data_IF_318603836829
#
_entry.id   IF_318603836829
#
_cell.length_a   1.000
_cell.length_b   1.000
_cell.length_c   1.000
_cell.angle_alpha   90.00
_cell.angle_beta   90.00
_cell.angle_gamma   90.00
#
_symmetry.space_group_name_H-M   'P 1'
#
loop_
_entity.id
_entity.type
_entity.pdbx_description
1 polymer ?
#
# COMPACT_ATOMS: atom_id res chain seq x y z
N UNK A 1 -14.18 -35.79 -31.93
CA UNK A 1 -13.31 -35.88 -30.64
C UNK A 1 -12.80 -34.82 -29.78
N UNK A 2 -13.91 -34.12 -29.03
CA UNK A 2 -13.72 -33.21 -28.42
C UNK A 2 -13.18 -33.53 -26.98
N UNK A 3 -11.63 -33.12 -26.17
CA UNK A 3 -10.98 -32.49 -25.20
C UNK A 3 -11.68 -31.38 -24.50
N UNK A 4 -12.36 -31.97 -23.66
CA UNK A 4 -12.54 -30.97 -22.58
C UNK A 4 -13.04 -31.44 -20.94
N UNK A 5 -12.73 -32.19 -20.52
CA UNK A 5 -12.73 -32.26 -19.20
C UNK A 5 -11.37 -32.30 -18.23
N UNK A 6 -10.49 -31.90 -18.55
CA UNK A 6 -9.12 -31.99 -17.33
C UNK A 6 -9.51 -30.49 -16.54
N UNK A 7 -10.18 -29.32 -16.56
CA UNK A 7 -9.75 -27.97 -16.15
C UNK A 7 -10.48 -28.03 -14.74
N UNK A 8 -11.98 -28.92 -14.41
CA UNK A 8 -12.82 -28.31 -13.77
C UNK A 8 -12.05 -28.78 -12.35
N UNK A 9 -11.52 -30.03 -12.36
CA UNK A 9 -11.27 -30.48 -10.94
C UNK A 9 -9.88 -29.83 -10.29
N UNK A 10 -9.37 -29.66 -10.87
CA UNK A 10 -7.90 -28.49 -10.17
C UNK A 10 -9.06 -27.05 -9.64
N UNK A 11 -9.38 -26.34 -10.02
CA UNK A 11 -10.53 -25.49 -9.35
C UNK A 11 -11.18 -25.93 -8.25
N UNK A 12 -11.82 -26.79 -8.32
CA UNK A 12 -12.41 -27.59 -7.20
C UNK A 12 -11.48 -27.86 -5.80
N UNK A 13 -10.53 -28.26 -6.50
CA UNK A 13 -9.35 -28.96 -5.19
C UNK A 13 -8.83 -27.58 -4.77
N UNK A 14 -8.37 -26.78 -5.78
CA UNK A 14 -8.19 -25.42 -5.20
C UNK A 14 -8.94 -24.50 -3.70
N UNK A 15 -10.11 -24.55 -4.57
CA UNK A 15 -11.48 -24.09 -3.59
C UNK A 15 -11.60 -24.74 -2.35
N UNK A 16 -11.56 -26.51 -2.56
CA UNK A 16 -11.59 -27.23 -0.93
C UNK A 16 -10.36 -27.18 -0.03
N UNK A 17 -9.20 -26.44 -0.87
CA UNK A 17 -7.87 -26.79 0.47
C UNK A 17 -8.25 -25.21 0.62
N UNK A 18 -8.83 -24.37 -0.28
CA UNK A 18 -8.75 -22.96 0.26
C UNK A 18 -10.14 -23.06 1.57
N UNK A 19 -10.77 -23.51 1.05
CA UNK A 19 -12.09 -23.63 2.98
C UNK A 19 -11.36 -24.34 3.31
N UNK A 20 -10.82 -25.69 3.69
CA UNK A 20 -9.48 -26.65 4.34
C UNK A 20 -8.54 -25.88 5.45
N UNK A 21 -7.98 -24.80 4.69
CA UNK A 21 -7.13 -23.82 5.63
C UNK A 21 -8.13 -22.82 5.97
N UNK A 22 -8.96 -22.34 5.40
CA UNK A 22 -9.92 -21.44 6.17
C UNK A 22 -10.54 -21.68 7.46
N UNK A 23 -11.29 -23.06 7.11
CA UNK A 23 -12.06 -23.71 8.15
C UNK A 23 -10.90 -23.87 9.30
N UNK A 24 -9.78 -24.35 9.48
CA UNK A 24 -8.88 -24.51 10.24
C UNK A 24 -8.15 -23.29 10.37
N UNK A 25 -7.84 -22.24 9.74
CA UNK A 25 -7.81 -20.86 10.31
C UNK A 25 -8.74 -20.15 11.33
N UNK A 26 -10.29 -20.51 11.19
CA UNK A 26 -11.15 -20.29 11.85
C UNK A 26 -11.50 -21.06 13.38
N UNK A 27 -10.82 -22.09 13.12
CA UNK A 27 -11.10 -23.21 14.53
C UNK A 27 -9.82 -22.71 15.05
N UNK A 28 -8.77 -22.40 14.75
CA UNK A 28 -7.81 -21.78 15.60
C UNK A 28 -7.64 -20.41 16.20
N UNK A 29 -8.67 -19.84 15.30
CA UNK A 29 -8.94 -18.60 15.75
C UNK A 29 -9.92 -18.29 17.23
N UNK A 30 -11.10 -19.61 16.95
CA UNK A 30 -11.61 -19.55 17.68
C UNK A 30 -11.61 -20.24 19.02
N UNK A 31 -10.53 -20.91 18.91
CA UNK A 31 -9.72 -21.89 19.79
C UNK A 31 -8.98 -21.34 20.41
N UNK A 32 -8.05 -20.35 20.18
CA UNK A 32 -7.35 -19.01 20.48
C UNK A 32 -8.56 -17.93 21.45
N UNK A 33 -9.47 -17.56 20.93
CA UNK A 33 -10.42 -16.61 21.46
C UNK A 33 -11.14 -17.28 22.82
N UNK A 34 -11.73 -18.48 22.72
CA UNK A 34 -12.43 -19.27 23.90
C UNK A 34 -11.18 -19.62 24.85
N UNK A 35 -9.77 -19.83 24.73
CA UNK A 35 -8.42 -19.36 25.71
C UNK A 35 -8.72 -18.29 26.40
N UNK A 36 -8.83 -17.14 25.79
CA UNK A 36 -8.60 -15.61 25.36
C UNK A 36 -9.58 -15.12 26.66
N UNK A 37 -10.91 -15.42 26.34
CA UNK A 37 -12.10 -15.42 27.27
C UNK A 37 -11.51 -16.02 28.43
N UNK A 38 -11.01 -17.14 28.63
CA UNK A 38 -10.94 -17.81 29.59
C UNK A 38 -9.68 -16.88 30.35
N UNK A 39 -8.78 -16.51 30.03
CA UNK A 39 -8.20 -15.39 30.71
C UNK A 39 -8.35 -14.24 31.22
N UNK A 40 -9.69 -13.61 30.86
CA UNK A 40 -10.20 -12.06 31.21
C UNK A 40 -10.48 -12.05 32.60
N UNK A 41 -10.75 -14.03 33.22
CA UNK A 41 -11.38 -13.77 34.58
C UNK A 41 -9.63 -13.99 35.58
N UNK A 42 -8.20 -13.81 35.24
CA UNK A 42 -7.40 -14.03 36.22
C UNK A 42 -6.28 -12.09 36.30
N UNK A 43 -6.78 -11.95 37.16
CA UNK A 43 -5.93 -10.63 37.77
C UNK A 43 -4.30 -10.98 36.92
N UNK A 44 -4.22 -9.83 36.06
CA UNK A 44 -2.40 -10.17 35.94
C UNK A 44 -1.69 -9.69 37.27
N UNK A 45 -1.52 -10.64 37.96
CA UNK A 45 -0.84 -10.91 39.30
C UNK A 45 1.04 -10.90 38.78
N UNK A 46 1.16 -9.25 39.20
CA UNK A 46 2.98 -9.29 38.92
C UNK A 46 3.60 -9.90 39.54
N UNK A 47 4.54 -11.18 38.69
CA UNK A 47 5.25 -11.56 40.03
C UNK A 47 6.37 -11.60 41.06
N UNK A 48 5.93 -11.48 42.21
CA UNK A 48 6.82 -11.20 43.20
C UNK A 48 7.99 -11.33 43.62
N UNK A 49 8.43 -10.21 43.37
CA UNK A 49 10.16 -9.90 43.60
C UNK A 49 11.12 -11.09 44.77
N UNK A 50 11.83 -11.76 44.08
CA UNK A 50 12.43 -12.48 44.66
C UNK A 50 12.81 -11.50 46.35
N UNK A 51 12.78 -12.28 47.69
CA UNK A 51 13.49 -12.05 48.80
C UNK A 51 14.61 -13.35 48.96
N UNK A 52 15.76 -12.74 49.44
CA UNK A 52 16.82 -13.40 49.44
C UNK A 52 16.27 -14.16 51.01
N UNK A 53 16.49 -15.73 50.99
CA UNK A 53 17.67 -16.25 51.95
C UNK A 53 17.19 -16.05 52.82
N UNK A 54 16.39 -17.02 53.71
CA UNK A 54 16.27 -17.28 55.47
C UNK A 54 16.11 -18.63 56.12
N UNK A 55 16.86 -19.32 56.76
CA UNK A 55 17.24 -20.38 56.87
C UNK A 55 16.04 -21.15 58.25
N UNK A 56 15.32 -21.81 57.74
CA UNK A 56 15.20 -22.72 58.82
C UNK A 56 14.42 -24.46 58.04
N UNK A 57 14.95 -25.04 58.69
CA UNK A 57 14.51 -26.86 58.33
C UNK A 57 13.16 -27.17 58.67
N UNK A 58 12.61 -27.12 57.42
CA UNK A 58 11.20 -28.82 57.87
C UNK A 58 11.38 -29.86 56.68
N UNK A 59 11.86 -30.69 57.26
CA UNK A 59 11.75 -32.05 56.36
C UNK A 59 9.77 -32.61 56.35
N UNK A 60 9.91 -32.45 54.90
CA UNK A 60 8.06 -32.91 54.43
C UNK A 60 8.21 -32.93 53.12
N UNK A 61 8.31 -34.03 52.36
CA UNK A 61 7.63 -34.36 51.19
C UNK A 61 8.19 -33.92 49.77
N UNK A 62 9.43 -34.10 49.27
CA UNK A 62 10.12 -34.19 47.53
C UNK A 62 8.91 -34.49 46.61
N UNK A 63 7.79 -35.19 47.51
CA UNK A 63 6.93 -35.88 46.21
C UNK A 63 6.09 -34.89 45.59
N UNK A 64 5.63 -33.80 46.15
CA UNK A 64 4.59 -32.64 46.06
C UNK A 64 5.53 -31.69 45.73
N UNK A 65 6.81 -31.29 46.34
CA UNK A 65 6.94 -30.02 45.42
C UNK A 65 7.72 -29.98 43.78
N UNK A 66 7.97 -31.24 43.29
CA UNK A 66 8.04 -31.77 42.21
C UNK A 66 6.80 -32.09 40.88
N UNK A 67 5.57 -31.98 41.77
CA UNK A 67 4.26 -32.08 40.59
C UNK A 67 4.20 -30.21 40.37
N UNK A 68 4.26 -29.69 41.11
CA UNK A 68 3.92 -27.99 41.25
C UNK A 68 5.16 -27.53 40.27
N UNK A 69 6.28 -27.95 40.52
CA UNK A 69 7.31 -27.54 39.40
C UNK A 69 6.99 -28.00 38.16
N UNK A 70 6.50 -29.10 37.35
CA UNK A 70 5.56 -29.40 36.41
C UNK A 70 4.85 -28.86 35.61
N UNK A 71 3.86 -28.27 36.37
CA UNK A 71 2.92 -27.34 35.99
C UNK A 71 3.72 -26.30 35.67
N UNK A 72 4.34 -25.74 36.36
CA UNK A 72 5.03 -24.53 35.75
C UNK A 72 6.10 -24.24 34.94
N UNK A 73 6.22 -25.73 34.45
CA UNK A 73 7.61 -25.65 33.32
C UNK A 73 6.67 -25.82 31.85
N UNK A 74 5.17 -26.31 32.22
CA UNK A 74 4.88 -26.94 30.78
C UNK A 74 4.04 -25.42 30.09
N UNK A 75 3.51 -24.94 31.67
CA UNK A 75 3.25 -23.05 31.50
C UNK A 75 4.34 -22.46 30.90
N UNK A 76 5.22 -22.51 31.32
CA UNK A 76 6.58 -21.79 30.79
C UNK A 76 6.83 -22.30 29.13
N UNK A 77 6.80 -23.78 29.07
CA UNK A 77 6.62 -23.89 27.72
C UNK A 77 5.80 -23.55 27.51
N UNK A 78 4.64 -23.69 27.09
CA UNK A 78 3.31 -23.04 26.29
C UNK A 78 3.69 -21.69 26.05
N UNK A 79 4.09 -20.65 26.66
CA UNK A 79 4.28 -19.40 27.21
C UNK A 79 5.81 -19.03 25.71
N UNK A 80 6.93 -20.11 25.79
CA UNK A 80 7.90 -20.09 25.06
C UNK A 80 7.61 -20.27 23.78
N UNK A 81 6.76 -21.41 23.48
CA UNK A 81 5.94 -21.39 22.29
C UNK A 81 5.26 -20.68 21.44
N UNK A 82 4.51 -19.60 22.21
CA UNK A 82 3.35 -18.77 21.33
C UNK A 82 4.41 -17.78 21.33
N UNK A 83 5.60 -17.10 22.02
CA UNK A 83 6.87 -16.53 21.49
C UNK A 83 7.83 -16.58 20.14
N UNK A 84 7.81 -18.09 20.44
CA UNK A 84 8.61 -18.35 19.00
C UNK A 84 7.48 -18.40 17.91
N UNK A 85 6.73 -18.85 17.87
CA UNK A 85 5.51 -18.89 16.83
C UNK A 85 5.49 -17.39 16.36
N UNK A 86 5.21 -16.31 17.30
CA UNK A 86 4.90 -14.72 16.94
C UNK A 86 6.08 -14.24 16.29
N UNK A 87 7.45 -14.62 16.74
CA UNK A 87 8.93 -14.33 16.01
C UNK A 87 8.84 -15.25 14.68
N UNK A 88 8.58 -16.36 14.29
CA UNK A 88 8.33 -16.78 13.18
C UNK A 88 7.19 -16.27 12.07
N UNK A 89 6.34 -15.68 12.89
CA UNK A 89 5.27 -14.83 11.60
C UNK A 89 5.47 -13.69 11.59
N UNK A 90 6.44 -12.86 12.31
CA UNK A 90 6.79 -11.61 12.06
C UNK A 90 8.21 -11.79 11.40
N UNK A 91 8.81 -13.10 11.17
CA UNK A 91 10.48 -12.70 10.66
C UNK A 91 9.86 -13.21 9.21
N UNK A 92 8.24 -13.98 8.97
CA UNK A 92 7.75 -14.30 7.89
C UNK A 92 7.23 -12.86 6.83
N UNK A 93 6.36 -12.30 7.78
CA UNK A 93 6.24 -11.24 7.24
C UNK A 93 7.21 -9.94 6.84
N UNK A 94 8.01 -9.67 7.40
CA UNK A 94 9.25 -9.27 6.72
C UNK A 94 9.83 -9.78 5.55
N UNK A 95 9.88 -11.01 5.37
CA UNK A 95 10.48 -11.40 4.16
C UNK A 95 9.56 -11.51 3.45
N UNK A 96 8.02 -11.56 3.08
CA UNK A 96 7.55 -11.63 2.09
C UNK A 96 7.32 -9.90 1.94
N UNK A 97 7.34 -8.80 3.28
CA UNK A 97 7.80 -7.37 2.51
C UNK A 97 8.93 -7.13 1.66
N UNK A 98 9.92 -7.94 1.93
CA UNK A 98 11.54 -7.75 1.13
C UNK A 98 11.37 -8.39 -0.21
N UNK A 99 10.04 -9.68 -0.46
CA UNK A 99 10.02 -10.17 -1.87
C UNK A 99 8.86 -8.97 -2.74
N UNK A 100 8.03 -8.81 -1.79
CA UNK A 100 7.23 -6.92 -2.67
C UNK A 100 8.25 -6.22 -2.76
N UNK A 101 9.22 -5.59 -1.99
CA UNK A 101 10.02 -4.26 -2.40
C UNK A 101 10.82 -5.04 -3.47
N UNK A 102 11.45 -6.34 -3.44
CA UNK A 102 12.29 -6.97 -4.95
C UNK A 102 11.42 -6.87 -6.48
N UNK A 103 10.36 -6.96 -6.55
CA UNK A 103 9.68 -6.89 -7.43
C UNK A 103 9.48 -5.13 -8.06
N UNK A 104 9.32 -4.23 -7.61
CA UNK A 104 9.45 -3.49 -7.85
C UNK A 104 11.07 -2.45 -8.33
N UNK A 105 12.03 -3.44 -8.39
CA UNK A 105 13.03 -3.05 -8.81
C UNK A 105 13.26 -3.53 -10.11
N UNK A 106 14.29 -2.78 -11.05
CA UNK A 106 14.36 -3.19 -11.92
C UNK A 106 15.44 -4.75 -12.13
N UNK A 107 14.95 -5.68 -11.94
CA UNK A 107 15.60 -6.57 -12.23
C UNK A 107 15.18 -7.62 -13.13
N UNK A 108 15.87 -9.16 -13.27
CA UNK A 108 15.42 -9.85 -13.99
C UNK A 108 14.11 -10.78 -13.05
N UNK A 109 13.17 -11.69 -13.24
CA UNK A 109 13.01 -12.21 -13.01
C UNK A 109 13.01 -14.00 -12.57
N UNK A 110 13.15 -13.84 -11.34
CA UNK A 110 13.91 -15.31 -10.97
C UNK A 110 15.41 -14.90 -10.29
N UNK A 111 16.19 -13.81 -10.51
CA UNK A 111 16.94 -13.40 -10.08
C UNK A 111 17.51 -13.05 -8.44
N UNK A 112 18.40 -14.16 -7.67
CA UNK A 112 18.29 -13.84 -6.60
C UNK A 112 18.83 -12.86 -5.55
N UNK A 113 18.34 -11.68 -5.25
CA UNK A 113 19.24 -11.19 -4.49
C UNK A 113 18.88 -11.09 -3.20
N UNK A 114 20.26 -11.06 -2.44
CA UNK A 114 20.64 -10.99 -1.25
C UNK A 114 18.76 -9.68 -0.53
N UNK A 115 19.34 -9.50 0.97
CA UNK A 115 18.06 -8.66 1.92
C UNK A 115 19.29 -7.00 1.86
N UNK A 116 20.60 -7.34 1.55
CA UNK A 116 21.58 -6.60 1.81
C UNK A 116 21.52 -5.59 0.10
N UNK A 117 21.31 -6.80 -0.77
CA UNK A 117 21.67 -5.98 -2.03
C UNK A 117 20.00 -5.38 -2.00
N UNK A 118 18.74 -6.22 -1.88
CA UNK A 118 17.45 -5.59 -2.12
C UNK A 118 17.48 -3.68 -1.60
N UNK A 119 18.33 -3.96 -0.48
CA UNK A 119 18.22 -2.52 0.37
C UNK A 119 18.81 -0.67 -0.25
N UNK A 120 20.21 -2.06 -1.12
CA UNK A 120 21.17 -1.21 -1.82
C UNK A 120 20.31 -0.59 -2.80
N UNK A 121 20.40 -1.75 -3.53
CA UNK A 121 19.43 -1.45 -5.04
C UNK A 121 18.18 -0.48 -4.92
N UNK A 122 17.43 -0.89 -3.80
CA UNK A 122 16.29 0.00 -3.84
C UNK A 122 16.60 1.68 -3.47
N UNK A 123 17.76 1.98 -2.65
CA UNK A 123 17.74 3.11 -2.45
C UNK A 123 18.82 4.29 -3.45
N UNK A 124 19.83 3.43 -4.22
CA UNK A 124 20.24 3.52 -5.53
C UNK A 124 18.69 4.09 -6.51
N UNK A 125 17.83 3.20 -6.98
CA UNK A 125 17.04 3.14 -7.73
C UNK A 125 16.15 4.47 -7.19
N UNK A 126 15.58 4.81 -6.25
CA UNK A 126 14.78 6.10 -5.56
C UNK A 126 15.96 7.27 -6.16
N UNK A 127 17.02 6.95 -5.76
CA UNK A 127 17.85 8.18 -5.81
C UNK A 127 17.39 8.93 -7.82
N UNK A 128 17.72 7.87 -8.68
CA UNK A 128 17.71 7.56 -9.85
C UNK A 128 16.13 8.21 -10.26
N UNK A 129 15.44 7.85 -9.83
CA UNK A 129 13.69 8.23 -10.18
C UNK A 129 13.62 9.85 -9.69
N UNK A 130 14.15 10.54 -8.15
CA UNK A 130 14.55 12.15 -8.15
C UNK A 130 15.31 12.12 -8.78
N UNK A 131 16.43 12.20 -9.56
CA UNK A 131 17.10 12.79 -10.33
C UNK A 131 16.43 12.82 -11.79
N UNK A 132 15.48 11.57 -12.36
CA UNK A 132 14.11 11.69 -13.28
C UNK A 132 13.41 12.74 -13.48
N UNK A 133 12.56 12.29 -12.02
CA UNK A 133 11.99 13.31 -11.71
C UNK A 133 12.01 14.97 -11.42
N UNK A 134 13.32 15.47 -11.65
CA UNK A 134 13.81 16.91 -11.35
C UNK A 134 14.10 17.43 -12.77
N UNK A 135 14.53 16.16 -13.53
CA UNK A 135 14.80 16.85 -14.92
C UNK A 135 13.63 16.54 -15.77
N UNK A 136 12.06 16.00 -15.45
CA UNK A 136 10.94 16.35 -16.25
C UNK A 136 10.20 17.24 -15.69
N UNK A 137 10.45 17.44 -14.50
CA UNK A 137 9.73 18.79 -14.13
C UNK A 137 10.82 20.06 -14.80
N UNK A 138 11.97 20.07 -14.74
CA UNK A 138 12.49 21.18 -15.32
C UNK A 138 11.92 21.08 -16.95
N UNK A 139 12.65 20.15 -18.00
CA UNK A 139 11.99 20.22 -19.35
C UNK A 139 10.49 20.38 -19.04
N UNK A 140 9.52 19.56 -18.53
CA UNK A 140 8.11 20.36 -18.80
C UNK A 140 8.00 21.88 -18.10
N UNK A 141 8.63 22.29 -17.26
CA UNK A 141 8.63 24.03 -16.95
C UNK A 141 9.12 24.33 -18.20
N UNK A 142 9.89 24.09 -18.53
CA UNK A 142 10.57 24.65 -20.23
C UNK A 142 9.61 24.75 -21.67
N UNK A 143 9.03 23.28 -21.17
CA UNK A 143 8.16 22.96 -23.00
C UNK A 143 6.52 24.05 -22.07
N UNK A 144 6.46 24.62 -20.76
CA UNK A 144 5.70 25.10 -20.54
C UNK A 144 5.68 26.41 -20.91
N UNK A 145 7.44 27.28 -20.81
CA UNK A 145 7.64 28.10 -21.06
C UNK A 145 7.77 28.34 -22.73
N UNK A 146 8.24 27.69 -23.52
CA UNK A 146 7.96 27.58 -24.84
C UNK A 146 6.80 27.63 -24.99
N UNK A 147 5.48 27.11 -24.81
CA UNK A 147 4.05 26.78 -25.44
C UNK A 147 3.90 28.67 -25.16
N UNK A 148 4.09 28.92 -24.01
CA UNK A 148 3.79 30.49 -23.26
C UNK A 148 4.13 31.32 -24.40
N UNK A 149 5.65 31.18 -24.93
CA UNK A 149 6.15 32.28 -25.84
C UNK A 149 5.58 31.90 -27.13
N UNK A 150 5.26 30.88 -27.54
CA UNK A 150 4.54 29.98 -28.64
C UNK A 150 3.47 31.19 -28.87
N UNK A 151 1.84 31.28 -27.74
CA UNK A 151 0.85 31.96 -27.11
C UNK A 151 1.36 33.07 -27.27
N UNK A 152 2.35 33.84 -27.27
CA UNK A 152 2.84 35.20 -27.25
C UNK A 152 3.34 35.43 -28.95
N UNK A 153 3.63 34.11 -30.00
CA UNK A 153 3.69 34.62 -31.44
C UNK A 153 3.12 34.15 -32.17
N UNK A 154 1.92 33.79 -31.96
CA UNK A 154 0.64 33.18 -32.72
C UNK A 154 0.01 34.61 -32.74
N UNK A 155 -0.18 35.54 -33.22
CA UNK A 155 -1.25 36.51 -34.11
C UNK A 155 -1.72 35.90 -34.67
N UNK A 156 -2.73 35.39 -34.58
CA UNK A 156 -3.65 34.36 -35.24
C UNK A 156 -4.48 34.05 -34.18
N UNK A 157 -4.70 34.39 -33.03
CA UNK A 157 -5.20 34.17 -31.79
C UNK A 157 -6.96 34.45 -32.52
N UNK A 158 -7.79 33.73 -32.46
CA UNK A 158 -9.38 34.09 -32.28
C UNK A 158 -9.22 36.15 -31.63
N UNK A 159 -9.89 36.63 -33.13
CA UNK A 159 -10.19 38.10 -32.54
C UNK A 159 -10.58 38.43 -31.35
N UNK A 160 -10.04 39.18 -30.50
CA UNK A 160 -10.09 39.84 -29.09
C UNK A 160 -11.53 39.94 -28.70
N UNK A 161 -12.09 39.89 -28.08
CA UNK A 161 -13.94 40.47 -28.09
C UNK A 161 -13.68 41.97 -27.95
N UNK A 162 -12.40 43.20 -27.75
CA UNK A 162 -12.19 44.39 -27.82
C UNK A 162 -12.16 44.55 -29.68
N UNK A 163 -11.41 43.71 -30.57
CA UNK A 163 -11.64 43.70 -31.82
C UNK A 163 -12.74 42.81 -32.76
N UNK A 164 -13.39 42.53 -31.84
CA UNK A 164 -14.83 42.17 -32.32
C UNK A 164 -16.29 42.96 -31.97
N UNK A 165 -15.45 44.26 -31.48
CA UNK A 165 -16.71 45.06 -30.67
C UNK A 165 -16.31 46.13 -31.94
N UNK A 166 -15.61 46.13 -31.88
CA UNK A 166 -14.85 47.52 -32.74
C UNK A 166 -15.63 46.79 -34.38
N UNK A 167 -15.31 45.75 -34.52
CA UNK A 167 -15.90 45.40 -36.09
C UNK A 167 -17.51 45.50 -35.94
N UNK A 168 -18.33 44.80 -35.12
CA UNK A 168 -19.58 44.78 -34.96
C UNK A 168 -20.08 46.23 -35.58
N UNK A 169 -19.13 47.41 -34.73
CA UNK A 169 -19.68 48.78 -34.83
C UNK A 169 -19.20 49.61 -36.08
N UNK A 170 -17.60 48.88 -36.73
CA UNK A 170 -17.75 49.39 -38.14
C UNK A 170 -18.66 49.26 -39.16
N UNK A 171 -19.32 47.94 -38.69
CA UNK A 171 -20.18 47.01 -39.29
C UNK A 171 -21.50 47.92 -39.48
N UNK A 172 -22.20 47.95 -38.57
CA UNK A 172 -23.40 48.75 -38.43
C UNK A 172 -23.40 50.33 -38.86
N UNK A 173 -22.36 50.84 -38.38
CA UNK A 173 -22.03 52.08 -39.36
C UNK A 173 -22.12 52.53 -40.90
N UNK A 174 -21.84 51.09 -41.56
CA UNK A 174 -21.34 51.02 -42.90
C UNK A 174 -22.91 51.11 -43.66
N UNK A 175 -23.49 49.80 -42.37
CA UNK A 175 -25.06 49.25 -42.96
C UNK A 175 -26.20 50.52 -43.00
N UNK A 176 -25.86 51.37 -41.45
CA UNK A 176 -26.25 52.66 -41.67
C UNK A 176 -25.86 53.72 -42.90
N UNK A 177 -24.78 53.70 -43.31
CA UNK A 177 -24.79 54.54 -44.36
C UNK A 177 -25.09 54.11 -45.74
N UNK A 178 -25.13 52.39 -46.24
CA UNK A 178 -25.87 52.09 -47.31
C UNK A 178 -27.39 52.25 -46.90
N UNK A 179 -28.07 52.35 -46.02
CA UNK A 179 -29.40 52.42 -46.04
C UNK A 179 -29.60 53.96 -45.83
N UNK A 180 -28.64 54.62 -46.01
CA UNK A 180 -29.24 56.20 -45.44
C UNK A 180 -29.13 56.57 -47.49
N UNK A 181 -27.46 56.10 -47.90
CA UNK A 181 -27.27 56.07 -49.85
C UNK A 181 -29.05 55.27 -50.19
N UNK A 182 -29.17 54.07 -50.10
CA UNK A 182 -30.30 54.02 -50.84
C UNK A 182 -31.57 54.86 -50.36
N UNK A 183 -32.32 54.77 -49.31
CA UNK A 183 -33.29 56.09 -49.22
C UNK A 183 -32.87 57.26 -49.65
N UNK A 184 -31.77 57.79 -50.25
CA UNK A 184 -31.43 59.05 -51.14
C UNK A 184 -31.53 58.86 -52.30
N UNK A 185 -31.25 57.58 -52.76
CA UNK A 185 -31.27 57.21 -54.45
C UNK A 185 -32.43 56.55 -54.77
N UNK A 186 -33.65 56.29 -53.61
CA UNK A 186 -34.69 55.63 -54.13
C UNK A 186 -35.54 56.73 -54.06
N UNK A 187 -35.19 57.98 -54.07
CA UNK A 187 -36.61 58.95 -54.01
C UNK A 187 -36.60 59.96 -55.44
N UNK A 188 -35.46 59.33 -56.43
CA UNK A 188 -35.48 60.16 -57.65
C UNK A 188 -36.49 59.19 -58.91
#
# INVERSE_FOLDING_TARGET
MVKTDDYIDDELAAQTKEKFDENHQHLIGEEIREKNENLHNKNWITPPRSKSVGLAEYESDESQQKLATLDNDDDRRIRRQIANCNERKELKSINAGFQSLRQLLPCKDGDKMSKASILAATAEFIQDLLVERNKLLGENSESAAKRRKLNFGEQNGSPTLDECIKTIEELRILLQNETHLRMKYEKN
#
